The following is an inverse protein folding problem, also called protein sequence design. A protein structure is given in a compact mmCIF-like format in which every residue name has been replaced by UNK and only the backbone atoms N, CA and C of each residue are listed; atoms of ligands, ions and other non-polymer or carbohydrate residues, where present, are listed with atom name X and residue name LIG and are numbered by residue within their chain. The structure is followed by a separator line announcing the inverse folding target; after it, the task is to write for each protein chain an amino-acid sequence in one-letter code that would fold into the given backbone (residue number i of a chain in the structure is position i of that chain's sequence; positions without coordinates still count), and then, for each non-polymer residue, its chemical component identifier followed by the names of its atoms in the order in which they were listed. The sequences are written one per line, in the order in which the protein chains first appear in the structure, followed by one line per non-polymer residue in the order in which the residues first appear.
data_IF_617858338037
#
_entry.id   IF_617858338037
#
_cell.length_a   1.000
_cell.length_b   1.000
_cell.length_c   1.000
_cell.angle_alpha   90.00
_cell.angle_beta   90.00
_cell.angle_gamma   90.00
#
_symmetry.space_group_name_H-M   'P 1'
#
loop_
_entity.id
_entity.type
_entity.pdbx_description
1 polymer ?
#
# COMPACT_ATOMS: atom_id res chain seq x y z
N UNK A 1 -3.11 0.06 -10.22
CA UNK A 1 -2.06 0.83 -9.28
C UNK A 1 -2.37 1.69 -8.37
N UNK A 2 -2.85 2.90 -8.43
CA UNK A 2 -3.08 3.86 -7.24
C UNK A 2 -4.42 3.51 -6.74
N UNK A 3 -5.16 3.10 -7.23
CA UNK A 3 -6.76 2.67 -6.86
C UNK A 3 -6.52 1.33 -6.10
N UNK A 4 -5.43 0.64 -6.34
CA UNK A 4 -5.42 -0.85 -5.99
C UNK A 4 -4.44 -0.66 -4.50
N UNK A 5 -4.07 0.10 -4.00
CA UNK A 5 -3.17 0.49 -3.01
C UNK A 5 -3.94 0.40 -1.85
N UNK A 6 -5.00 0.94 -2.02
CA UNK A 6 -6.37 0.84 -0.82
C UNK A 6 -6.41 -1.00 -0.17
N UNK A 7 -7.06 -1.70 -1.53
CA UNK A 7 -6.75 -2.80 -0.64
C UNK A 7 -5.61 -3.45 -0.55
N UNK A 8 -4.18 -3.27 -0.46
CA UNK A 8 -2.89 -3.74 -0.91
C UNK A 8 -2.83 -3.10 0.74
N UNK A 9 -2.95 -2.06 1.26
CA UNK A 9 -2.82 -1.70 3.07
C UNK A 9 -3.79 -2.47 3.49
N UNK A 10 -5.09 -2.85 3.24
CA UNK A 10 -6.12 -3.80 4.03
C UNK A 10 -5.39 -5.27 4.25
N UNK A 11 -4.60 -5.55 3.18
CA UNK A 11 -4.18 -6.73 3.21
C UNK A 11 -3.11 -6.82 4.50
N UNK A 12 -1.73 -5.94 4.31
CA UNK A 12 -1.15 -5.60 4.68
C UNK A 12 -1.20 -5.28 6.54
N UNK A 13 -2.54 -4.78 6.44
CA UNK A 13 -2.92 -4.67 8.36
C UNK A 13 -3.89 -6.22 8.65
N UNK A 14 -4.06 -7.10 7.74
CA UNK A 14 -4.76 -8.18 7.74
C UNK A 14 -3.37 -9.07 8.20
N UNK A 15 -2.10 -8.80 8.34
CA UNK A 15 -0.84 -9.67 8.36
C UNK A 15 -1.12 -10.50 7.16
N UNK A 16 -1.44 -10.43 5.60
CA UNK A 16 -1.87 -11.00 4.81
C UNK A 16 -0.90 -10.73 3.68
N UNK A 17 0.46 -10.11 3.90
CA UNK A 17 1.21 -9.69 2.63
C UNK A 17 1.25 -10.53 1.80
N UNK A 18 1.35 -12.18 2.11
CA UNK A 18 1.70 -13.12 1.08
C UNK A 18 0.48 -13.10 -0.24
N UNK A 19 -0.80 -12.34 0.16
CA UNK A 19 -1.50 -12.59 -0.61
C UNK A 19 -1.37 -11.25 -2.05
N UNK A 20 -0.38 -9.89 -1.54
CA UNK A 20 0.19 -9.24 -2.77
C UNK A 20 0.95 -9.97 -3.64
N UNK A 21 0.94 -9.80 -5.23
CA UNK A 21 1.91 -9.85 -6.24
C UNK A 21 3.11 -9.40 -5.92
N UNK A 22 4.29 -10.21 -5.90
CA UNK A 22 5.78 -9.99 -5.91
C UNK A 22 6.04 -8.42 -6.91
N UNK A 23 5.31 -8.62 -8.03
CA UNK A 23 5.37 -7.28 -8.98
C UNK A 23 4.50 -6.31 -8.13
N UNK A 24 3.34 -6.39 -8.11
CA UNK A 24 2.50 -4.91 -7.25
C UNK A 24 3.74 -4.80 -5.80
N UNK A 25 4.08 -5.46 -4.56
CA UNK A 25 5.23 -4.84 -3.81
C UNK A 25 6.43 -4.68 -4.26
N UNK A 26 6.98 -4.49 -5.79
CA UNK A 26 8.04 -4.38 -6.12
C UNK A 26 7.95 -2.55 -6.55
N UNK A 27 6.95 -2.56 -7.15
CA UNK A 27 6.07 -1.16 -8.05
C UNK A 27 6.26 -0.51 -6.68
N UNK A 28 5.31 -0.97 -5.70
CA UNK A 28 4.92 0.24 -4.72
C UNK A 28 6.08 0.15 -3.85
N UNK A 29 6.88 -0.35 -3.80
CA UNK A 29 8.46 0.10 -3.35
C UNK A 29 9.56 0.45 -4.13
N UNK A 30 9.14 0.38 -5.15
CA UNK A 30 10.03 1.30 -6.45
C UNK A 30 9.11 2.89 -6.21
N UNK A 31 8.33 3.00 -6.04
CA UNK A 31 6.99 4.13 -5.54
C UNK A 31 7.55 5.10 -4.11
N UNK A 32 8.49 4.59 -3.08
CA UNK A 32 8.94 5.00 -1.71
C UNK A 32 6.67 4.50 -1.71
N UNK A 33 5.95 3.68 -1.93
CA UNK A 33 4.72 3.48 -1.25
C UNK A 33 4.69 2.59 -0.19
N UNK A 34 5.56 1.59 -0.26
CA UNK A 34 5.90 0.50 0.76
C UNK A 34 7.11 0.13 1.29
N UNK A 35 7.72 0.14 2.14
CA UNK A 35 8.60 -0.16 2.46
C UNK A 35 9.06 -1.40 3.45
N UNK A 36 10.36 -2.06 3.04
CA UNK A 36 10.78 -2.75 4.43
C UNK A 36 11.30 -2.42 5.45
N UNK A 37 10.27 -3.22 6.53
CA UNK A 37 10.86 -2.71 8.11
C UNK A 37 11.08 -4.27 8.67
N UNK A 38 11.98 -4.51 9.07
CA UNK A 38 12.07 -5.94 10.11
C UNK A 38 11.31 -7.16 9.31
N UNK A 39 11.53 -7.38 8.05
CA UNK A 39 11.24 -9.15 7.47
C UNK A 39 9.80 -8.79 7.29
N UNK A 40 9.01 -7.43 7.36
CA UNK A 40 7.32 -7.30 6.81
C UNK A 40 7.62 -5.50 5.81
N UNK A 41 6.44 -5.47 5.23
CA UNK A 41 6.01 -4.31 4.62
C UNK A 41 5.24 -3.53 5.80
N UNK A 42 5.47 -2.39 5.31
CA UNK A 42 4.85 -1.42 5.95
C UNK A 42 4.56 -0.29 4.88
N UNK A 43 3.64 0.73 5.17
CA UNK A 43 3.20 1.87 4.44
C UNK A 43 3.48 3.30 4.89
N UNK A 44 4.77 3.83 4.06
CA UNK A 44 5.49 5.38 4.19
C UNK A 44 4.21 6.40 4.31
N UNK A 45 4.86 7.39 4.59
CA UNK A 45 4.41 8.85 4.51
C UNK A 45 3.86 9.18 3.28
N UNK A 46 4.23 8.70 2.34
CA UNK A 46 3.98 8.98 1.05
C UNK A 46 2.78 7.89 0.35
N UNK A 47 3.01 6.60 0.80
CA UNK A 47 1.85 5.80 0.35
C UNK A 47 0.41 5.96 1.28
N UNK A 48 0.86 6.50 2.59
CA UNK A 48 -0.32 6.92 2.90
C UNK A 48 -1.38 8.59 2.44
N UNK A 49 -0.67 9.01 1.71
CA UNK A 49 -1.25 10.02 1.24
C UNK A 49 -1.80 9.87 0.04
N UNK A 50 -1.26 8.89 -0.97
CA UNK A 50 -1.18 8.67 -1.79
C UNK A 50 -3.03 7.32 -1.66
N UNK A 51 -2.58 6.72 -0.44
CA UNK A 51 -4.11 6.08 0.07
C UNK A 51 -5.00 7.15 -0.17
N UNK A 52 -5.02 8.05 0.88
CA UNK A 52 -6.10 8.76 1.37
C UNK A 52 -6.60 9.80 -0.11
N UNK A 53 -5.30 10.56 -1.04
CA UNK A 53 -6.24 10.50 -2.23
C UNK A 53 -6.67 9.49 -3.22
N UNK A 54 -7.09 8.20 -2.88
CA UNK A 54 -7.51 7.57 -3.52
C UNK A 54 -9.08 6.88 -3.48
N UNK A 55 -9.10 7.83 -2.18
CA UNK A 55 -10.65 7.62 -1.78
C UNK A 55 -11.26 8.92 -2.20
N UNK A 56 -12.21 8.63 -2.98
CA UNK A 56 -12.79 9.72 -3.56
C UNK A 56 -13.86 10.52 -2.44
N UNK A 57 -13.07 12.01 -2.72
CA UNK A 57 -13.64 12.43 -1.35
C UNK A 57 -15.08 12.78 -1.39
N UNK A 58 -15.65 12.20 -1.90
CA UNK A 58 -17.40 12.40 -1.64
C UNK A 58 -18.26 11.49 -1.02
N UNK A 59 -17.54 11.34 0.04
CA UNK A 59 -18.57 10.92 1.46
C UNK A 59 -17.44 11.30 2.61
N UNK A 60 -17.78 12.47 2.52
CA UNK A 60 -17.55 13.54 3.86
C UNK A 60 -18.80 14.44 3.87
#
# INVERSE_FOLDING_TARGET
MRRNLPATVELLQSRQADRIDDADIDAYVSLNWLEWHGGGLRLTITGRNVCAQSIPAALA
#
